data_IF_566915106840
#
_entry.id   IF_566915106840
#
_cell.length_a   1.000
_cell.length_b   1.000
_cell.length_c   1.000
_cell.angle_alpha   90.00
_cell.angle_beta   90.00
_cell.angle_gamma   90.00
#
_symmetry.space_group_name_H-M   'P 1'
#
loop_
_entity.id
_entity.type
_entity.pdbx_description
1 polymer ?
#
# COMPACT_ATOMS: atom_id res chain seq x y z
N UNK A 1 7.07 -24.15 4.04
CA UNK A 1 6.59 -23.36 5.50
C UNK A 1 5.85 -21.72 4.71
N UNK A 2 6.26 -21.13 3.70
CA UNK A 2 6.10 -19.66 3.43
C UNK A 2 4.39 -19.55 2.55
N UNK A 3 4.19 -20.75 1.82
CA UNK A 3 3.00 -20.76 0.82
C UNK A 3 1.80 -20.42 2.26
N UNK A 4 1.53 -20.67 2.85
CA UNK A 4 0.69 -20.37 4.79
C UNK A 4 1.21 -18.58 4.45
N UNK A 5 1.81 -18.07 4.69
CA UNK A 5 2.18 -17.12 4.86
C UNK A 5 1.46 -15.80 3.27
N UNK A 6 2.14 -16.46 2.19
CA UNK A 6 1.40 -15.64 0.70
C UNK A 6 0.02 -15.86 0.95
N UNK A 7 -0.74 -17.07 1.51
CA UNK A 7 -2.22 -16.96 1.23
C UNK A 7 -2.89 -16.27 2.27
N UNK A 8 -2.37 -15.85 2.99
CA UNK A 8 -2.73 -14.75 4.34
C UNK A 8 -2.42 -13.74 4.30
N UNK A 9 -1.41 -13.27 3.37
CA UNK A 9 -1.02 -11.93 2.80
C UNK A 9 -2.30 -11.15 1.71
N UNK A 10 -2.18 -12.25 0.97
CA UNK A 10 -3.32 -12.13 -0.27
C UNK A 10 -4.65 -11.33 0.09
N UNK A 11 -5.17 -11.85 1.23
CA UNK A 11 -6.50 -11.30 1.88
C UNK A 11 -6.78 -9.59 2.55
N UNK A 12 -4.90 -9.04 2.58
CA UNK A 12 -4.61 -8.10 2.46
C UNK A 12 -4.10 -6.99 1.23
N UNK A 13 -4.89 -6.68 0.40
CA UNK A 13 -4.38 -5.99 -0.40
C UNK A 13 -3.62 -4.98 -0.29
N UNK A 14 -2.60 -4.35 -0.91
CA UNK A 14 -1.97 -2.63 -0.49
C UNK A 14 -2.85 -1.73 -0.55
N UNK A 15 -3.78 -1.74 -1.78
CA UNK A 15 -4.41 -1.01 -2.44
C UNK A 15 -5.93 -0.86 -1.25
N UNK A 16 -6.19 -1.77 -0.36
CA UNK A 16 -6.75 -1.42 0.52
C UNK A 16 -7.05 -0.89 2.36
N UNK A 17 -7.84 -0.70 2.49
CA UNK A 17 -7.56 0.13 3.84
C UNK A 17 -7.51 -1.18 5.01
N UNK A 18 -7.70 -2.54 5.01
CA UNK A 18 -7.48 -3.40 5.14
C UNK A 18 -5.92 -3.65 5.39
N UNK A 19 -5.01 -3.02 4.33
CA UNK A 19 -3.17 -3.07 4.67
C UNK A 19 -2.94 -2.51 5.95
N UNK A 20 -3.32 -1.96 6.32
CA UNK A 20 -2.71 -1.49 7.80
C UNK A 20 -3.10 -2.51 9.00
N UNK A 21 -3.56 -3.62 8.53
CA UNK A 21 -4.10 -4.68 9.47
C UNK A 21 -2.60 -5.82 9.36
N UNK A 22 -2.26 -6.03 8.34
CA UNK A 22 -1.08 -6.78 7.92
C UNK A 22 0.52 -6.26 8.70
N UNK A 23 0.58 -5.18 8.58
CA UNK A 23 1.67 -4.61 9.06
C UNK A 23 2.11 -4.65 10.67
N UNK A 24 3.35 -4.84 10.33
CA UNK A 24 3.87 -5.44 12.39
C UNK A 24 3.48 -4.05 13.28
N UNK A 25 2.93 -4.67 14.51
CA UNK A 25 2.45 -3.75 15.73
C UNK A 25 3.77 -3.03 16.08
N UNK A 26 4.58 -3.58 16.00
CA UNK A 26 6.04 -3.51 16.67
C UNK A 26 6.25 -2.04 15.94
N UNK A 27 5.85 -1.43 14.76
CA UNK A 27 6.36 -0.18 14.08
C UNK A 27 6.03 1.20 14.86
N UNK A 28 4.86 0.43 15.56
CA UNK A 28 4.16 1.74 16.73
C UNK A 28 4.12 2.79 15.55
N UNK A 29 3.01 2.86 14.58
CA UNK A 29 2.95 3.64 13.44
C UNK A 29 3.90 4.73 13.44
N UNK A 30 5.43 4.34 13.41
CA UNK A 30 6.03 4.91 12.57
C UNK A 30 6.72 4.78 11.47
N UNK A 31 5.41 4.74 10.57
CA UNK A 31 5.59 4.64 9.27
C UNK A 31 4.71 5.13 8.45
N UNK A 32 5.29 5.59 7.25
CA UNK A 32 4.36 6.49 6.20
C UNK A 32 3.58 5.18 5.34
N UNK A 33 2.06 5.61 5.17
CA UNK A 33 0.76 4.48 4.79
C UNK A 33 0.95 3.89 3.60
N UNK A 34 1.72 5.43 2.92
CA UNK A 34 2.09 5.59 1.34
C UNK A 34 3.34 4.34 0.86
N UNK A 35 4.02 4.69 1.83
CA UNK A 35 5.64 4.22 1.53
C UNK A 35 5.47 2.99 2.03
N UNK A 36 4.41 2.49 3.24
CA UNK A 36 4.59 0.83 3.21
C UNK A 36 3.41 0.18 1.77
N UNK A 37 2.52 0.55 1.48
CA UNK A 37 1.82 0.53 0.11
C UNK A 37 3.37 0.29 -1.18
N UNK A 38 3.98 0.99 -1.18
CA UNK A 38 4.80 1.17 -2.16
C UNK A 38 5.81 -0.02 -1.92
N UNK A 39 6.11 -0.15 -0.69
CA UNK A 39 7.24 -1.11 -0.47
C UNK A 39 6.08 -2.63 -0.45
N UNK A 40 5.29 -3.05 -0.34
CA UNK A 40 4.11 -3.54 -0.79
C UNK A 40 3.85 -4.25 -1.82
N UNK A 41 3.96 -3.20 -3.16
CA UNK A 41 3.62 -3.50 -4.49
C UNK A 41 4.97 -4.16 -5.19
N UNK A 42 5.95 -3.41 -4.56
CA UNK A 42 7.18 -4.07 -4.46
C UNK A 42 7.47 -5.45 -4.05
N UNK A 43 7.32 -5.87 -2.98
CA UNK A 43 7.34 -7.21 -3.19
C UNK A 43 6.49 -7.68 -3.57
N UNK A 44 5.28 -7.63 -4.16
CA UNK A 44 4.45 -8.59 -4.65
C UNK A 44 4.73 -8.80 -6.19
N UNK A 45 5.99 -7.63 -6.78
CA UNK A 45 6.14 -7.90 -7.67
C UNK A 45 7.48 -8.78 -7.88
N UNK A 46 8.44 -8.81 -6.61
CA UNK A 46 9.71 -9.51 -6.78
C UNK A 46 8.65 -11.40 -6.22
N UNK A 47 8.04 -11.55 -6.37
CA UNK A 47 7.12 -12.52 -5.80
C UNK A 47 6.59 -13.04 -6.88
N UNK A 48 6.48 -12.77 -8.14
CA UNK A 48 5.51 -13.08 -9.56
C UNK A 48 6.80 -14.36 -9.95
N UNK A 49 5.68 -15.71 -10.09
CA UNK A 49 6.27 -16.83 -10.30
C UNK A 49 7.32 -17.05 -11.35
N UNK A 50 7.35 -16.21 -12.31
CA UNK A 50 7.79 -15.61 -14.30
C UNK A 50 9.11 -14.70 -13.46
N UNK A 51 10.22 -15.56 -13.62
CA UNK A 51 11.71 -14.79 -13.17
C UNK A 51 11.46 -14.00 -14.39
N UNK A 52 11.47 -13.97 -15.44
CA UNK A 52 11.05 -12.59 -16.25
C UNK A 52 10.43 -11.30 -16.15
N UNK A 53 9.42 -11.72 -15.38
CA UNK A 53 8.57 -10.56 -14.83
C UNK A 53 9.05 -9.77 -13.67
N UNK A 54 10.03 -10.50 -12.45
CA UNK A 54 10.61 -9.50 -11.55
C UNK A 54 11.76 -8.83 -12.03
N UNK A 55 11.56 -7.55 -11.26
CA UNK A 55 12.39 -6.33 -11.18
C UNK A 55 13.50 -7.22 -11.29
N UNK A 56 14.75 -6.10 -11.63
CA UNK A 56 16.01 -6.07 -11.17
C UNK A 56 16.42 -6.05 -9.85
N UNK A 57 17.78 -6.13 -9.46
CA UNK A 57 17.84 -5.48 -7.73
C UNK A 57 18.20 -3.98 -7.89
N UNK A 58 18.79 -3.60 -9.20
CA UNK A 58 18.79 -1.92 -9.39
C UNK A 58 17.52 -1.45 -9.54
N UNK A 59 16.62 -2.13 -10.43
CA UNK A 59 15.34 -1.48 -9.96
C UNK A 59 14.56 -1.56 -8.54
N UNK A 60 14.88 -2.54 -8.03
CA UNK A 60 14.76 -2.78 -6.24
C UNK A 60 15.19 -1.55 -5.47
N UNK A 61 16.39 -1.36 -6.03
CA UNK A 61 17.22 -0.30 -4.97
C UNK A 61 16.54 1.31 -5.30
N UNK A 62 16.25 1.34 -6.53
CA UNK A 62 15.92 2.49 -7.05
C UNK A 62 14.47 3.32 -6.53
N UNK A 63 13.22 2.00 -6.13
CA UNK A 63 12.37 1.69 -5.47
C UNK A 63 11.71 1.65 -4.28
N UNK A 64 12.93 1.48 -3.62
CA UNK A 64 13.00 1.34 -2.48
C UNK A 64 13.35 2.73 -1.75
N UNK A 65 14.02 3.60 -2.53
CA UNK A 65 15.06 4.73 -2.22
C UNK A 65 13.77 5.92 -2.25
N UNK A 66 12.76 5.55 -3.77
CA UNK A 66 12.01 6.71 -3.40
C UNK A 66 11.04 6.28 -2.41
N UNK A 67 10.74 4.95 -1.63
CA UNK A 67 9.91 4.29 -0.80
C UNK A 67 10.05 5.32 0.37
N UNK A 68 11.76 5.36 0.97
CA UNK A 68 12.16 6.30 1.67
C UNK A 68 11.96 7.53 1.74
N UNK A 69 12.22 8.40 0.62
CA UNK A 69 11.69 9.67 0.55
C UNK A 69 9.95 9.98 0.89
N UNK A 70 9.64 9.25 0.14
CA UNK A 70 7.92 9.39 0.56
C UNK A 70 7.29 9.55 2.33
N UNK A 71 8.78 8.24 3.09
CA UNK A 71 8.30 8.59 4.50
C UNK A 71 8.70 9.45 5.30
N UNK A 72 9.73 9.87 4.66
CA UNK A 72 10.24 11.27 5.17
C UNK A 72 9.55 12.81 4.62
N UNK A 73 9.03 12.48 3.57
CA UNK A 73 7.94 13.70 3.31
C UNK A 73 6.58 13.57 4.40
N UNK A 74 6.26 12.65 4.13
CA UNK A 74 4.75 11.89 5.43
C UNK A 74 4.68 12.79 6.79
N UNK A 75 6.15 13.08 7.39
CA UNK A 75 5.93 13.44 9.03
C UNK A 75 5.38 15.37 8.34
N UNK A 76 5.64 16.19 7.59
CA UNK A 76 5.45 17.70 7.52
C UNK A 76 4.11 17.78 6.90
N UNK A 77 3.10 16.92 6.47
CA UNK A 77 1.45 17.54 6.70
C UNK A 77 0.48 16.51 6.79
N UNK A 78 0.18 16.58 8.27
CA UNK A 78 -0.67 16.36 8.92
C UNK A 78 -2.19 16.75 7.83
N UNK A 79 -2.93 15.34 8.06
CA UNK A 79 -4.57 15.68 7.40
C UNK A 79 -4.52 15.83 6.06
N UNK A 80 -4.81 15.15 5.03
CA UNK A 80 -6.25 14.92 3.46
C UNK A 80 -6.73 13.76 4.12
N UNK A 81 -7.81 13.80 4.69
CA UNK A 81 -8.62 13.13 4.27
C UNK A 81 -8.83 12.89 2.97
N UNK A 82 -9.00 11.81 2.36
CA UNK A 82 -9.39 11.60 1.33
C UNK A 82 -11.01 11.37 0.96
N UNK A 83 -11.63 12.31 1.13
CA UNK A 83 -13.73 11.90 0.54
C UNK A 83 -13.30 11.89 -0.70
N UNK A 84 -13.60 10.78 -1.49
CA UNK A 84 -14.45 10.57 -2.57
C UNK A 84 -15.85 10.89 -2.36
N UNK A 85 -16.45 12.09 -2.33
CA UNK A 85 -18.15 12.19 -2.94
C UNK A 85 -18.23 12.17 -4.22
N UNK A 86 -18.26 10.96 -4.61
CA UNK A 86 -19.61 10.91 -5.63
C UNK A 86 -19.97 9.62 -6.47
N UNK A 87 -21.10 9.23 -5.62
CA UNK A 87 -22.62 8.91 -6.30
C UNK A 87 -23.55 8.61 -5.77
N UNK A 88 -24.68 9.72 -6.12
CA UNK A 88 -26.37 9.63 -6.39
C UNK A 88 -26.79 9.08 -5.04
N UNK A 89 -28.10 10.35 -4.60
CA UNK A 89 -29.35 10.04 -3.96
C UNK A 89 -30.23 10.68 -4.67
N UNK A 90 -31.50 9.97 -5.15
CA UNK A 90 -32.63 10.24 -5.20
C UNK A 90 -33.37 11.86 -5.75
N UNK A 91 -33.84 12.36 -6.96
CA UNK A 91 -34.55 13.41 -7.21
C UNK A 91 -36.04 13.04 -6.28
N UNK A 92 -36.03 13.47 -5.10
CA UNK A 92 -37.83 13.93 -4.78
C UNK A 92 -38.44 15.39 -5.40
N UNK A 93 -39.61 14.94 -6.29
CA UNK A 93 -40.48 15.81 -6.27
C UNK A 93 -41.05 16.94 -5.38
N UNK A 94 -40.93 18.16 -5.52
CA UNK A 94 -41.77 18.93 -4.61
C UNK A 94 -43.54 18.85 -4.96
N UNK A 95 -44.11 19.65 -4.34
CA UNK A 95 -45.60 19.30 -4.36
C UNK A 95 -46.66 20.35 -5.49
#
# INVERSE_FOLDING_TARGET
MEQKLLEWVKQFPADTNRFSMIIDPRLRNQYSIAAARKIAKLADSCLIKNAKDRPTMSQIVERLKEAIQISEEGIASGSRSSEPSGSKFFQRKPR
#
